data_IF_237492951574
#
_entry.id   IF_237492951574
#
_cell.length_a   1.000
_cell.length_b   1.000
_cell.length_c   1.000
_cell.angle_alpha   90.00
_cell.angle_beta   90.00
_cell.angle_gamma   90.00
#
_symmetry.space_group_name_H-M   'P 1'
#
loop_
_entity.id
_entity.type
_entity.pdbx_description
1 polymer ?
#
# COMPACT_ATOMS: atom_id res chain seq x y z
N UNK A 1 -51.69 -4.01 -0.12
CA UNK A 1 -50.34 -3.70 -0.19
C UNK A 1 -49.96 -4.51 -1.57
N UNK A 2 -49.38 -3.92 -2.14
CA UNK A 2 -47.86 -4.47 -3.06
C UNK A 2 -47.08 -5.68 -2.78
N UNK A 3 -47.41 -6.49 -3.59
CA UNK A 3 -46.63 -8.18 -3.91
C UNK A 3 -44.82 -6.96 -4.25
N UNK A 4 -45.01 -6.88 -4.63
CA UNK A 4 -43.65 -6.32 -6.03
C UNK A 4 -42.96 -4.68 -5.07
N UNK A 5 -43.91 -4.68 -3.87
CA UNK A 5 -43.14 -3.47 -3.34
C UNK A 5 -41.00 -3.75 -2.99
N UNK A 6 -40.21 -2.66 -3.54
CA UNK A 6 -38.65 -3.02 -3.32
C UNK A 6 -38.48 -4.15 -4.38
N UNK A 7 -38.89 -4.26 -5.62
CA UNK A 7 -38.54 -5.37 -6.37
C UNK A 7 -38.00 -4.47 -7.51
N UNK A 8 -36.55 -5.30 -8.33
CA UNK A 8 -35.81 -4.59 -8.70
C UNK A 8 -36.06 -4.87 -10.39
N UNK A 9 -36.44 -4.67 -11.78
CA UNK A 9 -36.56 -5.21 -13.05
C UNK A 9 -36.39 -6.51 -12.87
N UNK A 10 -34.88 -6.91 -12.31
CA UNK A 10 -33.64 -8.26 -12.51
C UNK A 10 -34.80 -8.90 -11.50
N UNK A 11 -35.36 -8.45 -10.66
CA UNK A 11 -35.80 -9.70 -9.39
C UNK A 11 -37.06 -10.53 -10.04
N UNK A 12 -37.98 -9.28 -11.07
CA UNK A 12 -39.11 -9.75 -11.52
C UNK A 12 -39.00 -10.38 -12.29
N UNK A 13 -37.47 -10.56 -13.24
CA UNK A 13 -37.58 -11.38 -14.06
C UNK A 13 -37.08 -13.11 -13.93
N UNK A 14 -36.40 -13.28 -12.72
CA UNK A 14 -35.81 -13.95 -12.26
C UNK A 14 -37.31 -14.88 -11.68
N UNK A 15 -38.51 -14.34 -11.29
CA UNK A 15 -39.55 -14.62 -10.75
C UNK A 15 -40.26 -15.56 -11.62
N UNK A 16 -40.55 -14.41 -12.76
CA UNK A 16 -40.82 -14.67 -14.41
C UNK A 16 -40.40 -16.12 -14.51
N UNK A 17 -39.02 -16.14 -14.85
CA UNK A 17 -38.82 -17.59 -15.92
C UNK A 17 -39.29 -18.74 -14.75
N UNK A 18 -39.10 -18.55 -12.94
CA UNK A 18 -39.80 -19.54 -12.25
C UNK A 18 -41.09 -19.80 -12.87
N UNK A 19 -41.51 -18.91 -13.06
CA UNK A 19 -43.32 -19.01 -13.52
C UNK A 19 -43.38 -19.92 -14.69
N UNK A 20 -41.95 -20.26 -15.58
CA UNK A 20 -41.97 -20.59 -17.03
C UNK A 20 -42.50 -19.76 -17.98
N UNK A 21 -42.66 -18.23 -17.81
CA UNK A 21 -43.07 -17.36 -18.67
C UNK A 21 -41.71 -17.18 -19.85
N UNK A 22 -41.86 -16.63 -20.44
CA UNK A 22 -40.80 -16.03 -21.32
C UNK A 22 -40.76 -14.36 -21.23
N UNK A 23 -39.70 -14.27 -20.88
CA UNK A 23 -39.38 -13.04 -20.30
C UNK A 23 -38.00 -12.54 -21.00
N UNK A 24 -38.12 -11.26 -21.83
CA UNK A 24 -37.23 -10.77 -22.74
C UNK A 24 -36.66 -9.51 -22.45
N UNK A 25 -35.37 -8.89 -22.37
CA UNK A 25 -34.73 -8.23 -21.58
C UNK A 25 -35.69 -6.66 -22.27
N UNK A 26 -36.42 -6.63 -23.03
CA UNK A 26 -37.31 -5.13 -23.58
C UNK A 26 -38.06 -4.95 -22.75
N UNK A 27 -38.72 -6.21 -22.01
CA UNK A 27 -40.13 -6.00 -21.20
C UNK A 27 -39.50 -4.92 -20.10
N UNK A 28 -40.93 -3.81 -20.17
CA UNK A 28 -41.15 -2.86 -18.97
C UNK A 28 -41.44 -3.55 -17.86
N UNK A 29 -41.12 -2.78 -16.83
CA UNK A 29 -41.24 -3.57 -15.29
C UNK A 29 -42.52 -3.75 -15.16
N UNK A 30 -43.49 -3.02 -15.45
CA UNK A 30 -45.20 -2.96 -15.80
C UNK A 30 -45.65 -4.38 -16.67
N UNK A 31 -45.13 -4.41 -17.64
CA UNK A 31 -45.34 -5.63 -18.40
C UNK A 31 -44.93 -7.12 -17.98
N UNK A 32 -43.59 -7.43 -17.18
CA UNK A 32 -43.40 -7.95 -16.40
C UNK A 32 -44.35 -8.02 -15.02
N UNK A 33 -44.68 -7.00 -14.36
CA UNK A 33 -45.87 -7.20 -13.09
C UNK A 33 -47.17 -8.13 -13.75
N UNK A 34 -47.60 -7.41 -14.92
CA UNK A 34 -48.65 -8.28 -15.93
C UNK A 34 -49.03 -9.64 -16.21
N UNK A 35 -47.80 -9.84 -16.99
CA UNK A 35 -47.26 -11.60 -16.71
C UNK A 35 -47.33 -12.15 -16.12
N UNK A 36 -46.21 -11.71 -14.46
CA UNK A 36 -46.44 -12.55 -13.53
C UNK A 36 -48.42 -12.85 -12.99
N UNK A 37 -48.73 -11.67 -13.10
CA UNK A 37 -50.09 -11.83 -12.73
C UNK A 37 -50.89 -12.89 -13.01
N UNK A 38 -50.45 -12.43 -14.69
CA UNK A 38 -51.28 -13.67 -15.36
C UNK A 38 -51.25 -14.91 -15.76
N UNK A 39 -49.68 -15.24 -15.30
CA UNK A 39 -49.64 -16.73 -14.93
C UNK A 39 -50.47 -17.92 -14.68
N UNK A 40 -50.96 -18.74 -15.32
CA UNK A 40 -51.93 -19.72 -14.90
C UNK A 40 -51.76 -20.51 -13.01
N UNK A 41 -50.24 -20.34 -12.87
CA UNK A 41 -49.70 -21.09 -11.92
C UNK A 41 -49.01 -20.03 -10.91
N UNK A 42 -50.03 -18.77 -11.05
CA UNK A 42 -49.70 -17.50 -10.01
C UNK A 42 -50.03 -18.17 -8.82
N UNK A 43 -49.48 -18.36 -7.47
CA UNK A 43 -49.83 -18.08 -5.96
C UNK A 43 -48.74 -17.29 -5.63
N UNK A 44 -49.89 -16.37 -4.77
CA UNK A 44 -49.50 -14.74 -4.18
C UNK A 44 -48.57 -15.17 -3.49
N UNK A 45 -48.64 -16.21 -1.92
CA UNK A 45 -48.25 -16.75 -1.22
C UNK A 45 -46.37 -16.67 -1.49
N UNK A 46 -46.47 -18.01 -2.39
CA UNK A 46 -45.46 -18.24 -2.76
C UNK A 46 -44.26 -17.24 -3.95
N UNK A 47 -44.98 -16.68 -4.64
CA UNK A 47 -44.42 -15.45 -5.20
C UNK A 47 -43.95 -14.51 -4.39
N UNK A 48 -44.75 -14.41 -3.46
CA UNK A 48 -44.00 -13.31 -2.47
C UNK A 48 -42.59 -14.35 -1.46
N UNK A 49 -42.70 -15.24 -1.18
CA UNK A 49 -41.89 -16.19 -0.31
C UNK A 49 -40.46 -16.01 -1.35
N UNK A 50 -40.67 -16.38 -2.77
CA UNK A 50 -39.75 -16.71 -3.42
C UNK A 50 -38.96 -15.10 -4.12
N UNK A 51 -40.01 -14.16 -4.05
CA UNK A 51 -39.19 -12.94 -4.17
C UNK A 51 -38.56 -12.48 -3.15
N UNK A 52 -38.79 -12.69 -1.93
CA UNK A 52 -38.15 -12.12 -0.33
C UNK A 52 -36.86 -13.13 -0.48
N UNK A 53 -36.95 -14.04 -1.06
CA UNK A 53 -35.46 -14.92 -1.26
C UNK A 53 -34.53 -14.29 -1.98
N UNK A 54 -35.18 -13.92 -3.43
CA UNK A 54 -34.24 -13.11 -4.28
C UNK A 54 -33.60 -12.42 -4.14
N UNK A 55 -34.81 -11.25 -3.23
CA UNK A 55 -34.17 -9.87 -2.50
C UNK A 55 -33.43 -10.20 -1.32
N UNK A 56 -33.46 -11.36 -0.64
CA UNK A 56 -32.42 -11.45 0.48
C UNK A 56 -30.89 -11.82 -0.12
N UNK A 57 -30.86 -12.67 -1.19
CA UNK A 57 -29.70 -13.11 -1.60
C UNK A 57 -28.99 -11.96 -2.57
N UNK A 58 -29.31 -11.70 -3.38
CA UNK A 58 -28.87 -10.10 -3.87
C UNK A 58 -28.72 -9.32 -2.29
N UNK A 59 -29.27 -9.02 -1.58
CA UNK A 59 -28.56 -8.31 -0.25
C UNK A 59 -27.39 -8.50 0.37
N UNK A 60 -27.49 -9.97 0.08
CA UNK A 60 -25.88 -10.47 0.76
C UNK A 60 -25.06 -10.81 0.01
N UNK A 61 -24.81 -10.49 -1.44
CA UNK A 61 -24.25 -10.78 -2.65
C UNK A 61 -23.74 -9.35 -2.58
N UNK A 62 -24.48 -8.15 -2.75
CA UNK A 62 -24.15 -7.01 -2.54
C UNK A 62 -22.92 -6.31 -1.26
N UNK A 63 -23.66 -7.34 -0.51
CA UNK A 63 -22.67 -7.01 1.32
C UNK A 63 -21.07 -8.25 1.08
N UNK A 64 -21.33 -9.05 0.55
CA UNK A 64 -20.17 -9.51 0.41
C UNK A 64 -19.39 -8.82 -0.91
N UNK A 65 -19.85 -8.65 -1.98
CA UNK A 65 -19.10 -7.54 -2.79
C UNK A 65 -18.11 -6.48 -1.80
N UNK A 66 -18.99 -5.55 -1.26
CA UNK A 66 -18.73 -5.18 -0.53
C UNK A 66 -17.06 -5.14 0.69
N UNK A 67 -17.45 -6.35 1.15
CA UNK A 67 -16.40 -6.84 2.24
C UNK A 67 -14.89 -7.11 1.51
N UNK A 68 -15.56 -7.81 0.23
CA UNK A 68 -14.21 -7.80 -1.00
C UNK A 68 -13.31 -6.41 -1.44
N UNK A 69 -14.62 -5.66 -1.60
CA UNK A 69 -13.64 -4.22 -1.98
C UNK A 69 -13.17 -4.01 -0.63
N UNK A 70 -13.41 -3.79 0.21
CA UNK A 70 -12.89 -3.10 1.63
C UNK A 70 -11.67 -4.12 1.81
N UNK A 71 -11.75 -5.39 1.97
CA UNK A 71 -10.39 -5.84 2.17
C UNK A 71 -9.28 -5.70 1.06
N UNK A 72 -10.23 -6.12 -0.44
CA UNK A 72 -8.58 -5.64 -1.44
C UNK A 72 -8.21 -4.06 -1.18
N UNK A 73 -9.09 -3.28 -0.98
CA UNK A 73 -8.11 -1.32 -0.32
C UNK A 73 -7.63 -1.31 1.29
N UNK A 74 -7.91 -2.43 1.83
CA UNK A 74 -6.92 -2.05 3.05
C UNK A 74 -5.39 -3.24 2.59
N UNK A 75 -5.55 -4.19 1.83
CA UNK A 75 -4.31 -4.98 1.06
C UNK A 75 -3.69 -4.22 0.71
N UNK A 76 -4.19 -3.29 -0.38
CA UNK A 76 -3.59 -2.53 -1.64
C UNK A 76 -3.06 -1.10 -0.20
N UNK A 77 -3.47 -0.51 0.84
CA UNK A 77 -2.96 0.32 1.86
C UNK A 77 -1.85 -0.39 2.37
N UNK A 78 -2.06 -1.61 2.95
CA UNK A 78 -0.85 -2.39 3.97
C UNK A 78 0.49 -2.50 2.80
N UNK A 79 0.51 -2.87 1.53
CA UNK A 79 1.39 -2.65 0.31
C UNK A 79 2.17 -1.26 0.55
N UNK A 80 1.54 -0.31 0.54
CA UNK A 80 1.98 0.48 0.17
C UNK A 80 2.82 1.05 1.68
N UNK A 81 2.35 0.77 1.98
CA UNK A 81 2.83 1.38 3.76
C UNK A 81 4.17 0.43 3.52
N UNK A 82 3.94 -0.88 3.44
CA UNK A 82 5.08 -1.59 3.59
C UNK A 82 6.10 -1.44 2.76
N UNK A 83 6.34 -0.67 1.62
CA UNK A 83 6.81 -0.48 0.62
C UNK A 83 7.76 1.18 1.19
N UNK A 84 6.59 1.62 1.61
CA UNK A 84 7.15 3.06 2.15
C UNK A 84 7.93 2.76 3.49
N UNK A 85 7.73 1.61 4.35
CA UNK A 85 8.59 1.61 5.49
C UNK A 85 10.25 1.43 4.99
N UNK A 86 9.66 0.09 3.75
CA UNK A 86 11.42 -0.30 3.25
C UNK A 86 12.45 0.78 2.79
N UNK A 87 11.62 1.15 1.97
CA UNK A 87 12.37 3.06 1.43
C UNK A 87 13.32 3.84 2.22
N UNK A 88 12.19 3.92 3.46
CA UNK A 88 12.93 4.87 4.71
C UNK A 88 14.05 4.06 5.42
N UNK A 89 13.46 2.74 5.84
CA UNK A 89 14.77 1.75 6.04
C UNK A 89 16.36 2.30 5.42
N UNK A 90 16.13 2.13 4.41
CA UNK A 90 16.98 1.98 3.11
C UNK A 90 17.55 3.42 2.91
N UNK A 91 16.85 4.30 3.18
CA UNK A 91 17.52 6.20 3.19
C UNK A 91 18.40 6.16 4.49
N UNK A 92 17.71 5.96 5.85
CA UNK A 92 18.24 5.86 7.06
C UNK A 92 19.89 4.90 6.53
N UNK A 93 19.83 4.11 6.10
CA UNK A 93 20.97 2.96 6.43
C UNK A 93 22.02 3.44 5.37
N UNK A 94 22.04 3.76 4.38
CA UNK A 94 22.53 4.80 3.31
C UNK A 94 23.33 6.14 4.34
N UNK A 95 22.21 6.56 4.82
CA UNK A 95 22.57 8.03 5.80
C UNK A 95 23.82 7.60 6.68
N UNK A 96 22.96 6.58 7.41
CA UNK A 96 24.29 6.05 8.65
C UNK A 96 25.84 5.74 8.05
N UNK A 97 25.80 4.90 6.73
CA UNK A 97 26.89 4.64 5.89
C UNK A 97 27.78 5.54 6.05
N UNK A 98 26.87 6.55 5.06
CA UNK A 98 27.64 8.26 5.08
C UNK A 98 28.16 9.27 6.05
N UNK A 99 27.54 9.06 6.99
CA UNK A 99 27.65 9.48 8.28
C UNK A 99 29.52 8.99 9.26
N UNK A 100 28.90 7.81 8.71
CA UNK A 100 30.21 6.60 9.35
C UNK A 100 31.55 7.02 8.61
N UNK A 101 31.73 6.81 7.41
CA UNK A 101 32.37 7.68 6.56
C UNK A 101 32.91 8.62 6.39
N UNK A 102 32.54 10.18 6.78
CA UNK A 102 32.52 10.93 7.01
C UNK A 102 33.70 10.93 8.65
N UNK A 103 33.08 10.30 9.48
CA UNK A 103 33.81 10.12 10.52
C UNK A 103 35.23 9.80 10.63
N UNK A 104 35.31 8.30 9.77
CA UNK A 104 36.21 7.46 9.59
C UNK A 104 37.25 8.66 8.62
N UNK A 105 36.93 8.96 7.59
CA UNK A 105 37.79 9.92 6.88
C UNK A 105 38.18 11.34 8.11
N UNK A 106 37.20 12.46 8.69
CA UNK A 106 37.71 12.81 9.55
C UNK A 106 38.52 12.66 10.31
N UNK A 107 38.66 11.01 11.07
CA UNK A 107 39.44 11.02 12.20
C UNK A 107 40.97 10.20 11.67
N UNK A 108 41.31 9.78 10.19
CA UNK A 108 42.19 9.84 9.26
C UNK A 108 43.26 11.07 8.93
N UNK A 109 42.60 11.92 8.95
CA UNK A 109 42.59 13.05 8.40
C UNK A 109 43.30 13.78 9.35
N UNK A 110 42.83 13.60 10.89
CA UNK A 110 43.54 14.28 11.82
C UNK A 110 44.67 13.62 12.69
N UNK A 111 44.72 12.18 12.13
CA UNK A 111 46.15 11.80 12.16
C UNK A 111 46.89 11.77 11.09
N UNK A 112 46.65 11.78 10.04
CA UNK A 112 47.51 12.37 9.06
C UNK A 112 48.36 13.72 9.20
N UNK A 113 47.44 14.73 9.43
CA UNK A 113 47.62 15.99 10.38
C UNK A 113 49.14 16.06 11.88
N UNK A 114 48.13 15.22 12.06
CA UNK A 114 48.78 15.17 13.54
C UNK A 114 50.66 14.54 13.13
N UNK A 115 50.50 13.58 12.21
CA UNK A 115 51.50 12.84 11.90
C UNK A 115 52.70 14.42 10.82
N UNK A 116 52.21 14.92 10.18
CA UNK A 116 52.94 15.83 9.75
C UNK A 116 53.77 17.03 10.66
N UNK A 117 52.62 17.51 11.56
CA UNK A 117 52.99 18.19 12.53
C UNK A 117 54.03 17.69 13.39
N UNK A 118 54.29 16.64 13.72
CA UNK A 118 55.57 15.25 14.32
C UNK A 118 56.79 15.82 13.31
N UNK A 119 56.35 14.89 11.84
CA UNK A 119 57.68 15.28 11.08
C UNK A 119 58.53 16.85 10.76
N UNK A 120 57.52 18.02 11.13
CA UNK A 120 58.00 19.35 10.52
C UNK A 120 58.43 19.52 12.17
N UNK A 121 58.43 19.20 13.19
CA UNK A 121 58.78 19.33 14.72
C UNK A 121 60.60 18.28 14.68
N UNK A 122 59.91 17.30 14.41
CA UNK A 122 61.71 16.20 14.12
C UNK A 122 62.64 17.09 13.10
N UNK A 123 62.31 17.29 12.41
CA UNK A 123 63.38 18.02 11.65
C UNK A 123 63.89 19.49 11.57
N UNK A 124 62.98 20.39 12.62
CA UNK A 124 63.34 21.90 12.94
C UNK A 124 64.52 21.42 14.17
N UNK A 125 64.20 19.73 15.19
CA UNK A 125 64.95 20.06 16.14
C UNK A 125 66.44 19.76 15.41
N UNK A 126 66.59 18.44 14.37
CA UNK A 126 67.80 17.93 13.69
C UNK A 126 68.53 19.35 13.32
N UNK A 127 68.15 20.32 12.53
CA UNK A 127 68.44 21.06 11.97
C UNK A 127 69.53 22.18 12.80
N UNK A 128 68.56 22.30 14.15
CA UNK A 128 69.24 23.09 15.38
C UNK A 128 69.84 22.53 15.47
N UNK A 129 70.30 21.36 16.35
CA UNK A 129 71.07 20.48 16.56
C UNK A 129 72.43 20.88 15.42
N UNK A 130 72.21 20.39 14.31
CA UNK A 130 73.17 20.36 13.38
C UNK A 130 74.12 21.86 13.10
N UNK A 131 73.05 22.95 13.10
CA UNK A 131 73.71 24.16 13.06
C UNK A 131 74.95 24.88 14.56
N UNK A 132 73.84 23.95 15.83
CA UNK A 132 74.96 23.73 17.11
C UNK A 132 76.21 23.60 16.84
N UNK A 133 75.91 22.01 16.06
CA UNK A 133 77.10 21.28 15.97
C UNK A 133 78.54 21.76 15.55
N UNK A 134 78.16 22.55 14.19
CA UNK A 134 79.16 23.82 13.45
C UNK A 134 79.35 24.48 13.87
N UNK A 135 78.54 25.80 14.79
CA UNK A 135 78.96 26.86 15.28
C UNK A 135 80.11 26.11 16.18
N UNK A 136 80.42 24.94 17.34
CA UNK A 136 81.22 24.65 18.57
C UNK A 136 82.51 24.06 17.16
N UNK A 137 82.26 23.69 16.23
CA UNK A 137 83.54 23.65 15.54
C UNK A 137 84.34 24.76 15.07
N UNK A 138 83.35 26.11 15.22
CA UNK A 138 84.34 27.33 14.56
C UNK A 138 85.01 28.17 15.69
N UNK A 139 84.47 27.38 17.23
CA UNK A 139 85.11 28.18 18.44
C UNK A 139 86.09 27.78 19.07
N UNK A 140 86.94 26.96 18.63
CA UNK A 140 88.56 26.19 18.53
C UNK A 140 89.19 26.26 17.89
#
# INVERSE_FOLDING_TARGET
>A
MSIFAGARKCDLKILAEELRETVDDSHKLKDLKNMILASKEYDKECAKEWLNTIINERKENDLREEEIQIAEQKHQKEIHIAERRRQEEIQMEERKRREEQEYEEGTERMKWNLSCKKYVLEHKVVFKLRRQSKCKQYTK
#
